data_IF_570424013401
#
_entry.id   IF_570424013401
#
_cell.length_a   1.000
_cell.length_b   1.000
_cell.length_c   1.000
_cell.angle_alpha   90.00
_cell.angle_beta   90.00
_cell.angle_gamma   90.00
#
_symmetry.space_group_name_H-M   'P 1'
#
loop_
_entity.id
_entity.type
_entity.pdbx_description
1 polymer ?
#
# COMPACT_ATOMS: atom_id res chain seq x y z
N UNK A 1 5.50 -16.91 31.53
CA UNK A 1 6.06 -15.44 31.52
C UNK A 1 4.88 -14.84 30.47
N UNK A 2 5.04 -13.53 31.04
CA UNK A 2 4.03 -12.58 31.43
C UNK A 2 3.11 -12.67 29.68
N UNK A 3 1.94 -12.26 29.18
CA UNK A 3 1.71 -11.76 28.53
C UNK A 3 1.49 -10.08 28.02
N UNK A 4 1.95 -9.90 29.52
CA UNK A 4 2.05 -8.05 29.77
C UNK A 4 3.33 -7.73 29.04
N UNK A 5 4.52 -8.43 28.92
CA UNK A 5 5.42 -7.97 28.18
C UNK A 5 5.16 -7.71 26.73
N UNK A 6 4.62 -8.00 25.88
CA UNK A 6 4.54 -8.02 24.47
C UNK A 6 3.19 -6.88 24.35
N UNK A 7 2.43 -6.29 25.27
CA UNK A 7 1.72 -4.65 24.86
C UNK A 7 2.45 -3.67 25.66
N UNK A 8 3.31 -3.89 26.35
CA UNK A 8 4.33 -2.67 26.10
C UNK A 8 5.13 -2.54 24.99
N UNK A 9 5.78 -3.23 25.01
CA UNK A 9 6.61 -3.30 23.41
C UNK A 9 5.34 -2.85 22.19
N UNK A 10 4.64 -3.14 22.08
CA UNK A 10 3.47 -3.02 20.75
C UNK A 10 3.06 -1.78 20.87
N UNK A 11 2.71 -0.88 22.40
CA UNK A 11 2.56 0.72 22.68
C UNK A 11 3.69 1.63 21.88
N UNK A 12 5.13 0.70 21.86
CA UNK A 12 6.35 1.84 22.03
C UNK A 12 6.36 2.03 20.77
N UNK A 13 6.03 0.86 19.98
CA UNK A 13 6.14 1.06 18.16
C UNK A 13 5.88 2.19 17.76
N UNK A 14 4.52 2.10 18.43
CA UNK A 14 3.31 3.16 17.48
C UNK A 14 3.51 4.68 18.16
N UNK A 15 3.83 4.87 19.17
CA UNK A 15 4.52 6.16 19.63
C UNK A 15 5.21 6.76 19.25
N UNK A 16 6.78 5.92 18.54
CA UNK A 16 7.80 6.19 17.73
C UNK A 16 7.80 6.51 16.48
N UNK A 17 6.54 5.95 15.84
CA UNK A 17 6.33 6.62 14.10
C UNK A 17 4.90 6.96 14.45
N UNK A 18 5.01 8.44 14.49
CA UNK A 18 3.50 9.58 14.29
C UNK A 18 3.27 9.19 13.40
N UNK A 19 3.21 8.40 12.11
CA UNK A 19 3.05 8.22 10.95
C UNK A 19 2.01 8.60 10.44
N UNK A 20 0.97 8.24 11.57
CA UNK A 20 -0.86 8.74 11.55
C UNK A 20 -0.88 10.33 11.26
N UNK A 21 -0.29 10.55 12.23
CA UNK A 21 -0.64 12.39 12.44
C UNK A 21 -0.05 13.26 10.71
N UNK A 22 -0.97 13.97 10.26
CA UNK A 22 -0.85 14.51 9.42
C UNK A 22 0.64 15.86 9.54
N UNK A 23 1.42 15.61 8.94
CA UNK A 23 2.71 17.02 8.81
C UNK A 23 2.38 17.89 7.65
N UNK A 24 1.39 19.36 8.67
CA UNK A 24 0.86 20.19 7.51
C UNK A 24 2.19 20.43 6.52
N UNK A 25 3.55 20.55 6.36
CA UNK A 25 4.29 20.70 5.48
C UNK A 25 4.22 19.27 3.97
N UNK A 26 4.09 18.60 4.25
CA UNK A 26 4.02 17.41 3.98
C UNK A 26 2.41 17.55 3.06
N UNK A 27 1.27 18.01 3.79
CA UNK A 27 -0.01 18.12 2.98
C UNK A 27 0.22 19.33 2.14
N UNK A 28 0.88 20.86 2.79
CA UNK A 28 1.23 21.81 1.55
C UNK A 28 2.11 21.32 0.35
N UNK A 29 2.92 20.80 0.68
CA UNK A 29 3.64 20.06 -0.74
C UNK A 29 2.71 19.06 -1.30
N UNK A 30 2.31 17.88 -0.89
CA UNK A 30 1.47 17.52 -1.94
C UNK A 30 0.01 18.15 -2.55
N UNK A 31 -0.36 19.54 -2.14
CA UNK A 31 -1.48 20.01 -2.86
C UNK A 31 -0.17 21.60 -3.81
N UNK A 32 0.88 21.45 -3.93
CA UNK A 32 1.64 22.37 -4.62
C UNK A 32 1.46 21.83 -6.17
N UNK A 33 2.09 22.60 -7.01
CA UNK A 33 2.70 22.42 -8.46
C UNK A 33 3.80 21.16 -8.58
N UNK A 34 4.91 21.44 -7.75
CA UNK A 34 5.66 20.15 -7.75
C UNK A 34 4.94 18.72 -7.11
N UNK A 35 4.30 18.66 -6.05
CA UNK A 35 3.21 17.66 -6.06
C UNK A 35 2.15 17.16 -7.11
N UNK A 36 1.98 18.03 -7.77
CA UNK A 36 0.90 17.84 -8.94
C UNK A 36 2.08 17.03 -9.81
N UNK A 37 3.08 17.50 -9.83
CA UNK A 37 4.56 16.99 -10.74
C UNK A 37 4.88 15.58 -11.01
N UNK A 38 4.73 15.58 -9.39
CA UNK A 38 4.72 13.68 -9.05
C UNK A 38 4.09 12.81 -9.03
N UNK A 39 2.91 13.38 -8.75
CA UNK A 39 1.81 12.70 -9.23
C UNK A 39 1.60 12.17 -10.47
N UNK A 40 2.22 12.90 -11.79
CA UNK A 40 1.77 13.13 -12.61
C UNK A 40 3.04 11.67 -13.00
N UNK A 41 4.19 11.83 -12.75
CA UNK A 41 5.59 10.92 -12.62
C UNK A 41 4.66 9.62 -12.06
N UNK A 42 4.36 9.52 -10.79
CA UNK A 42 4.13 8.17 -9.92
C UNK A 42 2.60 7.47 -10.75
N UNK A 43 1.78 8.22 -10.78
CA UNK A 43 0.94 7.47 -11.76
C UNK A 43 0.72 6.69 -13.16
N UNK A 44 1.77 6.67 -14.01
CA UNK A 44 2.02 5.66 -14.96
C UNK A 44 2.86 4.63 -14.45
N UNK A 45 3.30 4.62 -13.43
CA UNK A 45 4.81 4.34 -12.78
C UNK A 45 3.64 2.86 -11.72
N UNK A 46 2.55 3.13 -11.41
CA UNK A 46 1.17 2.69 -10.63
C UNK A 46 0.82 1.74 -11.51
N UNK A 47 0.49 2.58 -12.64
CA UNK A 47 -0.36 1.54 -13.54
C UNK A 47 0.20 0.27 -14.00
N UNK A 48 1.85 1.05 -14.92
CA UNK A 48 2.85 -0.28 -15.23
C UNK A 48 2.50 -1.13 -14.37
N UNK A 49 3.35 -1.00 -12.97
CA UNK A 49 3.34 -2.15 -11.88
C UNK A 49 1.81 -2.92 -11.56
N UNK A 50 0.61 -2.60 -11.47
CA UNK A 50 -0.52 -2.81 -11.39
C UNK A 50 -0.82 -4.23 -12.78
N UNK A 51 -0.54 -3.38 -13.65
CA UNK A 51 -0.56 -4.47 -15.06
C UNK A 51 0.18 -5.51 -15.37
N UNK A 52 1.04 -5.29 -14.98
CA UNK A 52 2.57 -6.22 -14.85
C UNK A 52 1.88 -7.57 -13.80
N UNK A 53 1.45 -6.64 -12.30
CA UNK A 53 1.10 -7.64 -11.27
C UNK A 53 -0.18 -9.01 -11.87
N UNK A 54 -1.47 -7.75 -12.58
CA UNK A 54 -2.38 -8.57 -13.31
C UNK A 54 -2.23 -9.89 -14.26
N UNK A 55 -1.22 -9.24 -14.90
CA UNK A 55 -0.70 -10.53 -16.07
C UNK A 55 -0.08 -11.69 -15.49
N UNK A 56 0.92 -11.02 -14.53
CA UNK A 56 1.58 -12.08 -13.73
C UNK A 56 0.49 -13.43 -13.34
N UNK A 57 -0.29 -12.89 -12.63
CA UNK A 57 -1.33 -13.25 -11.92
C UNK A 57 -2.41 -14.22 -12.60
N UNK A 58 -3.00 -13.66 -13.86
CA UNK A 58 -3.47 -14.37 -14.28
C UNK A 58 -2.78 -15.36 -15.15
N UNK A 59 -1.59 -15.51 -15.15
CA UNK A 59 -0.92 -17.27 -15.72
C UNK A 59 -0.71 -18.01 -14.55
N UNK A 60 -0.92 -17.63 -13.25
CA UNK A 60 -0.96 -18.55 -11.98
C UNK A 60 -1.94 -19.61 -11.82
N UNK A 61 -2.00 -20.80 -11.86
CA UNK A 61 -3.55 -21.36 -11.21
C UNK A 61 -3.38 -21.51 -9.96
N UNK A 62 -4.81 -21.56 -9.93
CA UNK A 62 -4.90 -21.27 -8.08
C UNK A 62 -4.87 -20.31 -7.31
N UNK A 63 -4.79 -19.02 -8.33
CA UNK A 63 -4.58 -17.72 -7.67
C UNK A 63 -6.11 -17.15 -8.65
N UNK A 64 -6.68 -16.53 -7.38
CA UNK A 64 -7.69 -15.50 -8.14
C UNK A 64 -7.57 -14.81 -7.75
N UNK A 65 -7.97 -13.07 -8.44
CA UNK A 65 -7.74 -11.89 -7.59
C UNK A 65 -9.13 -10.92 -8.18
N UNK A 66 -9.28 -9.77 -6.88
CA UNK A 66 -10.24 -8.83 -7.72
C UNK A 66 -9.06 -7.90 -7.99
N UNK A 67 -9.37 -6.70 -9.33
CA UNK A 67 -8.94 -5.57 -9.86
C UNK A 67 -10.06 -4.63 -9.66
N UNK A 68 -10.09 -3.85 -8.61
CA UNK A 68 -11.10 -2.64 -8.51
C UNK A 68 -10.31 -1.59 -9.49
N UNK A 69 -11.43 -0.63 -10.56
CA UNK A 69 -10.68 0.66 -11.05
C UNK A 69 -10.65 1.51 -9.80
N UNK A 70 -9.49 2.53 -10.54
CA UNK A 70 -9.59 3.90 -9.71
C UNK A 70 -8.63 3.92 -8.12
N UNK A 71 -8.06 2.76 -8.39
CA UNK A 71 -6.78 1.86 -7.44
C UNK A 71 -6.30 1.00 -7.99
N UNK A 72 -4.53 1.19 -7.07
CA UNK A 72 -3.64 -0.10 -7.74
C UNK A 72 -3.50 -1.44 -7.02
N UNK A 73 -4.65 -1.29 -5.88
CA UNK A 73 -4.57 -2.68 -5.03
C UNK A 73 -5.25 -3.80 -5.96
N UNK A 74 -4.78 -4.69 -5.56
CA UNK A 74 -5.21 -6.30 -6.13
C UNK A 74 -6.01 -7.04 -5.03
N UNK A 75 -6.91 -7.47 -4.38
CA UNK A 75 -7.13 -8.45 -3.73
C UNK A 75 -6.91 -9.79 -4.19
N UNK A 76 -6.09 -10.49 -3.63
CA UNK A 76 -5.54 -11.96 -4.03
C UNK A 76 -6.07 -12.92 -2.88
N UNK A 77 -7.52 -14.01 -3.54
CA UNK A 77 -7.68 -15.47 -3.16
C UNK A 77 -6.66 -16.29 -3.72
N UNK A 78 -5.81 -17.14 -2.51
CA UNK A 78 -5.03 -18.12 -2.84
C UNK A 78 -5.10 -19.39 -2.07
N UNK A 79 -6.86 -19.25 -2.00
CA UNK A 79 -7.47 -20.57 -1.22
C UNK A 79 -6.85 -22.27 -1.78
N UNK A 80 -6.64 -22.07 -3.48
CA UNK A 80 -6.33 -22.92 -4.44
C UNK A 80 -4.94 -22.77 -4.66
N UNK A 81 -4.03 -22.31 -4.13
CA UNK A 81 -2.75 -22.19 -4.60
C UNK A 81 -2.25 -22.97 -3.50
N UNK A 82 -1.40 -24.05 -4.85
CA UNK A 82 -0.30 -24.73 -3.81
C UNK A 82 0.93 -24.67 -4.85
#
# INVERSE_FOLDING_TARGET
MSATAISGIASSWQARTYYNAMNVLSAIGTFSKEGGAWLDGLLPVLNANVDAAVKYLSARKGVDFFHPEGTYMLFLNCLDWC
#
